data_IF_581558955169
#
_entry.id   IF_581558955169
#
_cell.length_a   1.000
_cell.length_b   1.000
_cell.length_c   1.000
_cell.angle_alpha   90.00
_cell.angle_beta   90.00
_cell.angle_gamma   90.00
#
_symmetry.space_group_name_H-M   'P 1'
#
loop_
_entity.id
_entity.type
_entity.pdbx_description
1 polymer ?
#
# COMPACT_ATOMS: atom_id res chain seq x y z
N UNK A 1 -50.37 38.08 -44.82
CA UNK A 1 -49.53 37.30 -44.81
C UNK A 1 -48.23 37.52 -45.78
N UNK A 2 -47.04 37.84 -45.78
CA UNK A 2 -46.24 37.49 -46.94
C UNK A 2 -45.52 36.25 -47.69
N UNK A 3 -45.52 35.41 -48.15
CA UNK A 3 -45.87 34.15 -48.31
C UNK A 3 -43.93 34.00 -48.48
N UNK A 4 -43.26 34.39 -49.02
CA UNK A 4 -42.06 34.78 -48.98
C UNK A 4 -41.49 34.34 -47.53
N UNK A 5 -42.32 35.23 -46.32
CA UNK A 5 -41.63 35.58 -45.44
C UNK A 5 -41.84 34.39 -44.11
N UNK A 6 -42.73 33.45 -44.91
CA UNK A 6 -43.67 32.65 -43.79
C UNK A 6 -42.58 31.54 -44.52
N UNK A 7 -41.80 31.00 -46.02
CA UNK A 7 -41.53 30.29 -46.16
C UNK A 7 -39.38 30.19 -45.39
N UNK A 8 -39.20 31.24 -45.25
CA UNK A 8 -38.41 32.02 -44.69
C UNK A 8 -38.24 31.44 -43.45
N UNK A 9 -39.37 32.19 -42.24
CA UNK A 9 -39.18 31.69 -41.29
C UNK A 9 -39.35 29.99 -40.82
N UNK A 10 -40.17 29.23 -41.72
CA UNK A 10 -40.64 27.80 -41.60
C UNK A 10 -38.77 26.85 -41.83
N UNK A 11 -38.40 27.90 -42.65
CA UNK A 11 -36.65 27.03 -43.57
C UNK A 11 -35.78 27.05 -42.06
N UNK A 12 -35.63 28.44 -41.66
CA UNK A 12 -34.96 28.89 -40.35
C UNK A 12 -35.05 27.65 -39.02
N UNK A 13 -36.17 27.43 -39.07
CA UNK A 13 -36.65 26.83 -37.91
C UNK A 13 -36.90 25.31 -38.25
N UNK A 14 -36.88 24.68 -39.57
CA UNK A 14 -36.26 23.30 -39.90
C UNK A 14 -35.11 23.51 -39.87
N UNK A 15 -34.03 23.55 -40.00
CA UNK A 15 -32.93 24.10 -40.06
C UNK A 15 -32.18 23.67 -38.70
N UNK A 16 -33.04 24.65 -37.77
CA UNK A 16 -32.32 24.49 -36.03
C UNK A 16 -32.93 22.83 -35.55
N UNK A 17 -34.19 22.78 -35.75
CA UNK A 17 -34.41 21.29 -35.81
C UNK A 17 -33.84 20.34 -36.18
N UNK A 18 -32.62 20.00 -37.10
CA UNK A 18 -32.13 19.31 -37.70
C UNK A 18 -30.30 19.91 -37.21
N UNK A 19 -29.93 21.01 -36.74
CA UNK A 19 -28.83 21.20 -36.12
C UNK A 19 -28.88 20.93 -34.73
N UNK A 20 -30.36 20.88 -33.72
CA UNK A 20 -30.30 20.36 -32.58
C UNK A 20 -30.12 18.96 -32.50
N UNK A 21 -30.01 17.99 -33.49
CA UNK A 21 -29.86 16.51 -33.99
C UNK A 21 -28.36 16.06 -34.30
N UNK A 22 -27.92 17.45 -34.36
CA UNK A 22 -25.68 18.13 -34.55
C UNK A 22 -25.63 18.38 -33.67
N UNK A 23 -26.05 18.45 -32.19
CA UNK A 23 -25.27 18.45 -31.25
C UNK A 23 -24.05 17.57 -30.76
N UNK A 24 -22.54 18.08 -30.87
CA UNK A 24 -21.61 17.38 -30.66
C UNK A 24 -21.33 17.51 -28.99
N UNK A 25 -22.68 16.98 -27.83
CA UNK A 25 -22.49 15.99 -26.67
C UNK A 25 -21.09 15.39 -27.57
N UNK A 26 -19.87 16.28 -27.20
CA UNK A 26 -18.89 15.16 -26.63
C UNK A 26 -19.13 13.86 -25.46
N UNK A 27 -19.35 12.65 -26.01
CA UNK A 27 -19.76 11.47 -25.46
C UNK A 27 -19.88 11.51 -24.00
N UNK A 28 -20.99 11.79 -23.58
CA UNK A 28 -20.79 11.79 -21.65
C UNK A 28 -20.23 10.58 -20.84
N UNK A 29 -19.65 9.82 -21.94
CA UNK A 29 -19.32 8.05 -21.60
C UNK A 29 -17.94 7.87 -21.88
N UNK A 30 -17.00 9.35 -22.05
CA UNK A 30 -15.47 9.18 -22.11
C UNK A 30 -14.59 9.05 -20.90
N UNK A 31 -14.32 8.42 -20.01
CA UNK A 31 -13.57 8.31 -18.97
C UNK A 31 -12.00 8.80 -19.62
N UNK A 32 -11.55 9.91 -18.93
CA UNK A 32 -10.07 9.78 -19.22
C UNK A 32 -8.95 8.90 -18.56
N UNK A 33 -8.09 8.52 -19.65
CA UNK A 33 -6.63 7.35 -19.52
C UNK A 33 -6.33 7.92 -18.50
N UNK A 34 -5.94 7.33 -17.43
CA UNK A 34 -5.21 7.85 -15.94
C UNK A 34 -4.20 6.59 -15.58
N UNK A 35 -4.41 5.47 -16.27
CA UNK A 35 -3.37 4.05 -15.82
C UNK A 35 -2.37 4.47 -16.44
N UNK A 36 -1.32 4.45 -16.08
CA UNK A 36 0.39 4.48 -16.50
C UNK A 36 -0.07 3.59 -17.86
N UNK A 37 1.17 4.51 -18.82
CA UNK A 37 0.90 3.42 -20.06
C UNK A 37 1.91 2.76 -20.11
N UNK A 38 1.41 1.48 -21.10
CA UNK A 38 2.39 -0.10 -20.67
C UNK A 38 3.44 -0.19 -20.98
N UNK A 39 4.44 0.79 -21.31
CA UNK A 39 5.79 1.00 -21.47
C UNK A 39 6.18 1.42 -20.11
N UNK A 40 5.95 2.23 -18.90
CA UNK A 40 6.40 2.89 -17.90
C UNK A 40 5.53 2.23 -16.51
N UNK A 41 4.81 0.95 -16.74
CA UNK A 41 4.45 0.14 -15.85
C UNK A 41 5.56 -0.39 -15.44
N UNK A 42 5.47 -0.80 -13.76
CA UNK A 42 7.03 -1.20 -12.85
C UNK A 42 6.79 -2.40 -13.19
N UNK A 43 5.64 -2.94 -12.87
CA UNK A 43 5.49 -4.81 -12.66
C UNK A 43 4.40 -4.85 -14.06
N UNK A 44 4.25 -6.52 -14.42
CA UNK A 44 3.25 -6.94 -15.29
C UNK A 44 3.10 -7.89 -15.46
N UNK A 45 1.62 -8.32 -15.29
CA UNK A 45 0.64 -9.77 -14.79
C UNK A 45 -0.46 -9.91 -15.97
N UNK A 46 0.01 -10.99 -16.69
CA UNK A 46 -1.18 -11.26 -17.47
C UNK A 46 -2.57 -11.92 -16.80
N UNK A 47 -2.48 -12.28 -15.70
CA UNK A 47 -3.19 -12.82 -14.88
C UNK A 47 -4.07 -11.46 -14.40
N UNK A 48 -4.00 -10.45 -13.72
CA UNK A 48 -4.39 -9.10 -13.68
C UNK A 48 -4.50 -7.87 -14.58
N UNK A 49 -4.10 -8.38 -15.43
CA UNK A 49 -4.81 -7.63 -17.26
C UNK A 49 -6.18 -8.75 -17.74
N UNK A 50 -5.93 -9.98 -17.48
CA UNK A 50 -7.23 -10.94 -17.75
C UNK A 50 -7.91 -10.39 -17.03
N UNK A 51 -8.06 -10.49 -15.55
CA UNK A 51 -8.76 -10.39 -14.57
C UNK A 51 -9.79 -8.82 -14.93
N UNK A 52 -9.17 -7.55 -15.13
CA UNK A 52 -9.79 -6.34 -15.76
C UNK A 52 -10.55 -6.87 -16.78
N UNK A 53 -10.26 -7.07 -17.86
CA UNK A 53 -10.59 -7.57 -19.39
C UNK A 53 -12.08 -8.06 -18.44
N UNK A 54 -11.98 -9.41 -17.22
CA UNK A 54 -13.05 -10.11 -17.49
C UNK A 54 -13.90 -9.03 -16.89
N UNK A 55 -13.99 -8.67 -15.64
CA UNK A 55 -14.79 -7.56 -15.43
C UNK A 55 -15.44 -6.41 -15.97
N UNK A 56 -14.55 -5.48 -16.66
CA UNK A 56 -14.98 -5.03 -17.52
C UNK A 56 -15.87 -5.47 -18.93
N UNK A 57 -15.82 -6.86 -19.31
CA UNK A 57 -16.88 -7.66 -19.67
C UNK A 57 -18.40 -8.05 -19.02
N UNK A 58 -18.35 -8.16 -17.83
CA UNK A 58 -19.25 -8.70 -17.18
C UNK A 58 -20.29 -7.37 -16.12
N UNK A 59 -19.50 -6.49 -16.11
CA UNK A 59 -20.36 -5.26 -15.27
C UNK A 59 -20.63 -3.86 -15.91
N UNK A 60 -21.70 -3.51 -16.46
CA UNK A 60 -22.58 -2.44 -17.20
C UNK A 60 -22.55 -1.32 -16.16
N UNK A 61 -21.98 -0.84 -15.50
CA UNK A 61 -21.16 0.45 -15.11
C UNK A 61 -20.15 0.66 -15.88
N UNK A 62 -19.97 1.66 -16.58
CA UNK A 62 -18.65 1.77 -17.52
C UNK A 62 -17.91 2.66 -16.14
N UNK A 63 -18.34 3.36 -15.36
CA UNK A 63 -17.37 4.34 -14.10
C UNK A 63 -16.71 3.51 -13.62
N UNK A 64 -17.59 2.30 -12.99
CA UNK A 64 -17.18 1.41 -11.94
C UNK A 64 -15.81 0.38 -12.88
N UNK A 65 -16.02 -0.09 -14.09
CA UNK A 65 -15.42 -0.48 -14.98
C UNK A 65 -13.52 0.32 -15.09
N UNK A 66 -14.17 1.66 -14.92
CA UNK A 66 -12.92 2.24 -15.82
C UNK A 66 -12.30 2.52 -14.38
N UNK A 67 -13.14 2.83 -13.18
CA UNK A 67 -12.14 2.68 -11.56
C UNK A 67 -11.91 1.21 -11.61
N UNK A 68 -12.24 0.32 -11.80
CA UNK A 68 -11.32 -0.67 -11.53
C UNK A 68 -10.21 -1.23 -12.57
N UNK A 69 -10.17 -1.14 -13.59
CA UNK A 69 -9.01 -0.68 -14.33
C UNK A 69 -7.70 0.16 -14.12
N UNK A 70 -8.46 0.94 -13.28
CA UNK A 70 -6.85 2.39 -12.73
C UNK A 70 -6.80 1.66 -11.16
N UNK A 71 -7.78 1.14 -10.81
CA UNK A 71 -7.40 1.51 -9.05
C UNK A 71 -6.68 -0.82 -9.07
N UNK A 72 -7.13 -1.01 -9.53
CA UNK A 72 -6.64 -2.92 -9.48
C UNK A 72 -5.40 -3.24 -9.88
N UNK A 73 -4.88 -2.66 -10.53
CA UNK A 73 -3.22 -2.76 -11.11
C UNK A 73 -2.43 -1.78 -10.78
N UNK A 74 -3.09 -1.01 -9.74
CA UNK A 74 -2.22 0.66 -9.40
C UNK A 74 -0.35 0.50 -8.95
N UNK A 75 -1.21 -0.90 -7.63
CA UNK A 75 0.09 -0.88 -7.49
C UNK A 75 1.19 -1.18 -8.40
N UNK A 76 1.09 -2.84 -8.83
CA UNK A 76 1.82 -3.06 -9.72
C UNK A 76 2.22 -2.35 -11.01
N UNK A 77 1.61 -1.10 -11.15
CA UNK A 77 1.96 -0.45 -12.45
C UNK A 77 2.97 0.92 -11.73
N UNK A 78 3.07 1.16 -10.36
CA UNK A 78 3.68 2.75 -10.17
C UNK A 78 4.37 2.26 -8.71
N UNK A 79 4.20 1.10 -8.12
CA UNK A 79 4.65 1.17 -6.64
C UNK A 79 6.02 0.18 -6.88
N UNK A 80 5.82 -0.69 -7.30
CA UNK A 80 6.54 -2.08 -6.87
C UNK A 80 8.14 -1.51 -7.60
N UNK A 81 8.90 -2.39 -7.50
CA UNK A 81 10.61 -2.28 -7.62
C UNK A 81 10.79 -3.91 -7.09
N UNK A 82 11.10 -4.44 -8.33
CA UNK A 82 11.27 -6.03 -7.99
C UNK A 82 12.72 -6.32 -8.78
N UNK A 83 13.52 -6.71 -7.94
CA UNK A 83 14.84 -7.24 -8.41
C UNK A 83 15.53 -8.17 -7.87
N UNK A 84 16.51 -8.68 -7.81
CA UNK A 84 16.72 -10.11 -7.36
C UNK A 84 18.41 -9.67 -6.93
N UNK A 85 18.55 -9.92 -5.61
CA UNK A 85 19.72 -10.19 -4.27
C UNK A 85 20.23 -11.33 -4.16
N UNK A 86 21.47 -11.41 -4.56
CA UNK A 86 21.61 -12.74 -4.54
C UNK A 86 21.36 -14.17 -5.70
N UNK A 87 20.69 -13.40 -6.48
CA UNK A 87 19.86 -14.74 -6.91
C UNK A 87 18.39 -14.83 -6.74
N UNK A 88 17.96 -14.07 -5.36
CA UNK A 88 16.61 -14.46 -4.60
C UNK A 88 15.48 -12.94 -5.39
N UNK A 89 14.38 -13.54 -5.04
CA UNK A 89 13.85 -12.48 -5.61
C UNK A 89 13.67 -11.08 -4.33
N UNK A 90 13.50 -10.34 -4.88
CA UNK A 90 13.87 -8.93 -3.37
C UNK A 90 12.66 -7.92 -4.27
N UNK A 91 11.58 -7.58 -3.31
CA UNK A 91 10.78 -6.94 -4.17
C UNK A 91 10.23 -5.62 -3.21
N UNK A 92 10.67 -4.34 -3.71
CA UNK A 92 10.61 -3.07 -2.31
C UNK A 92 9.17 -2.61 -3.27
N UNK A 93 8.27 -1.86 -2.11
CA UNK A 93 6.59 -1.53 -2.62
C UNK A 93 6.64 -0.38 -2.24
N UNK A 94 6.72 0.79 -2.66
CA UNK A 94 6.56 1.86 -1.73
C UNK A 94 4.56 2.31 -1.74
N UNK A 95 4.06 3.21 -0.84
CA UNK A 95 2.96 3.69 -0.45
C UNK A 95 2.25 4.06 -1.45
N UNK A 96 3.18 5.11 -2.44
CA UNK A 96 2.63 5.95 -3.83
C UNK A 96 3.23 7.01 -3.56
N UNK A 97 2.70 8.00 -3.64
CA UNK A 97 3.42 9.52 -3.21
C UNK A 97 4.90 9.73 -2.30
N UNK A 98 4.71 9.07 -1.35
CA UNK A 98 5.93 8.85 -0.39
C UNK A 98 6.76 7.47 -0.43
N UNK A 99 8.22 7.53 -1.12
CA UNK A 99 9.18 7.04 -1.28
C UNK A 99 9.58 6.57 -0.19
N UNK A 100 8.69 5.02 0.60
CA UNK A 100 9.19 4.65 1.62
C UNK A 100 8.25 2.99 1.98
N UNK A 101 8.62 1.93 2.09
CA UNK A 101 7.98 1.06 1.93
C UNK A 101 7.06 0.83 3.67
N UNK A 102 6.01 0.90 3.83
CA UNK A 102 5.38 0.64 5.32
C UNK A 102 5.35 -1.02 5.32
N UNK A 103 5.31 -1.65 6.28
CA UNK A 103 5.21 -3.28 6.54
C UNK A 103 3.98 -3.42 6.18
N UNK A 104 2.79 -2.23 6.70
CA UNK A 104 1.39 -2.71 6.64
C UNK A 104 0.87 -3.07 5.08
N UNK A 105 1.10 -1.35 4.39
CA UNK A 105 1.00 -1.28 3.11
C UNK A 105 1.22 -2.00 1.87
N UNK A 106 2.70 -2.36 2.00
CA UNK A 106 3.39 -3.46 1.41
C UNK A 106 2.39 -4.81 1.01
N UNK A 107 2.49 -5.21 2.03
CA UNK A 107 1.52 -6.32 2.12
C UNK A 107 -0.13 -6.30 1.89
N UNK A 108 -0.47 -5.13 2.46
CA UNK A 108 -1.98 -5.09 1.94
C UNK A 108 -2.27 -5.06 0.65
N UNK A 109 -1.45 -3.85 0.27
CA UNK A 109 -1.44 -3.57 -1.76
C UNK A 109 -1.32 -4.30 -2.26
N UNK A 110 -1.00 -5.64 -2.20
CA UNK A 110 -1.10 -7.21 -3.32
C UNK A 110 -1.29 -7.81 -2.48
N UNK A 111 -2.24 -7.72 -1.56
CA UNK A 111 -2.92 -8.96 -1.27
C UNK A 111 -4.28 -9.31 -1.83
N UNK A 112 -4.83 -8.55 -3.25
CA UNK A 112 -5.65 -8.98 -4.23
C UNK A 112 -5.36 -10.06 -5.30
N UNK A 113 -3.82 -9.66 -4.94
CA UNK A 113 -3.18 -10.65 -6.05
C UNK A 113 -3.03 -12.08 -5.57
N UNK A 114 -2.94 -12.27 -4.53
CA UNK A 114 -2.46 -13.98 -3.78
C UNK A 114 -3.52 -14.64 -4.59
N UNK A 115 -4.53 -14.35 -5.05
CA UNK A 115 -5.90 -15.32 -5.74
C UNK A 115 -5.06 -15.71 -7.13
N UNK A 116 -4.18 -15.12 -8.04
CA UNK A 116 -3.72 -15.52 -8.99
C UNK A 116 -2.26 -16.30 -8.85
N UNK A 117 -1.70 -16.51 -8.15
CA UNK A 117 -0.24 -17.04 -7.65
C UNK A 117 0.08 -18.19 -7.83
N UNK A 118 -1.02 -19.14 -8.38
CA UNK A 118 -0.76 -20.37 -8.94
C UNK A 118 -0.57 -20.58 -10.42
N UNK A 119 -1.35 -19.08 -11.00
CA UNK A 119 -1.33 -19.63 -12.15
C UNK A 119 -0.24 -18.15 -12.85
N UNK A 120 0.20 -17.34 -11.65
CA UNK A 120 0.95 -16.34 -12.29
C UNK A 120 2.33 -16.23 -11.54
N UNK A 121 3.38 -17.01 -12.05
CA UNK A 121 4.98 -17.35 -11.65
C UNK A 121 5.41 -16.12 -11.40
N UNK A 122 5.51 -15.14 -12.06
CA UNK A 122 5.98 -13.65 -12.04
C UNK A 122 5.52 -13.00 -10.77
N UNK A 123 4.04 -13.16 -10.44
CA UNK A 123 3.43 -12.26 -9.45
C UNK A 123 4.06 -13.25 -8.14
N UNK A 124 4.19 -14.44 -8.40
CA UNK A 124 4.46 -15.68 -7.03
C UNK A 124 5.35 -14.74 -6.83
N UNK A 125 7.14 -14.39 -7.55
CA UNK A 125 8.30 -14.00 -7.29
C UNK A 125 7.81 -13.03 -7.15
N UNK A 126 7.07 -12.32 -7.30
CA UNK A 126 6.92 -10.80 -6.76
C UNK A 126 6.60 -10.95 -5.28
N UNK A 127 5.73 -11.50 -4.76
CA UNK A 127 5.00 -11.99 -3.61
C UNK A 127 5.92 -12.15 -2.63
N UNK A 128 6.79 -13.44 -3.08
CA UNK A 128 8.30 -13.82 -2.40
C UNK A 128 9.11 -12.78 -2.21
N UNK A 129 9.58 -11.78 -3.02
CA UNK A 129 10.51 -10.86 -2.95
C UNK A 129 10.16 -9.70 -1.94
N UNK A 130 8.90 -9.64 -1.42
CA UNK A 130 8.11 -8.85 -0.64
C UNK A 130 8.45 -9.27 0.69
N UNK A 131 7.84 -10.25 0.99
CA UNK A 131 8.50 -11.56 2.54
C UNK A 131 9.45 -11.34 2.64
N UNK A 132 10.69 -11.39 1.19
CA UNK A 132 12.00 -11.24 1.81
C UNK A 132 12.48 -10.35 2.75
N UNK A 133 11.86 -9.26 1.81
CA UNK A 133 12.46 -7.88 1.84
C UNK A 133 12.07 -7.11 3.37
N UNK A 134 10.84 -8.02 3.29
CA UNK A 134 9.78 -6.96 4.95
C UNK A 134 10.58 -8.10 6.19
N UNK A 135 11.46 -9.35 5.87
CA UNK A 135 12.07 -10.03 7.00
C UNK A 135 13.49 -9.34 7.11
N UNK A 136 13.98 -8.72 6.62
CA UNK A 136 14.94 -7.92 6.79
C UNK A 136 14.71 -7.00 6.91
N UNK A 137 13.49 -6.08 6.87
CA UNK A 137 13.30 -5.00 7.39
C UNK A 137 12.89 -4.78 8.76
N UNK A 138 12.26 -6.43 9.55
CA UNK A 138 12.12 -6.78 10.87
C UNK A 138 13.33 -6.72 11.29
N UNK A 139 14.38 -7.24 10.95
CA UNK A 139 15.86 -7.70 11.78
C UNK A 139 16.10 -6.77 11.53
N UNK A 140 16.28 -5.50 10.75
CA UNK A 140 16.98 -3.92 10.83
C UNK A 140 16.17 -3.43 12.12
N UNK A 141 15.07 -3.53 12.17
CA UNK A 141 14.25 -2.76 12.94
C UNK A 141 13.13 -2.99 13.27
N UNK A 142 12.51 -4.04 14.77
CA UNK A 142 11.17 -4.40 14.78
C UNK A 142 10.12 -3.53 15.66
N UNK A 143 10.89 -2.11 15.43
CA UNK A 143 10.02 -1.12 15.77
C UNK A 143 9.32 -0.13 15.18
N UNK A 144 10.12 -0.20 14.07
CA UNK A 144 9.70 0.81 12.65
C UNK A 144 8.34 0.39 11.52
N UNK A 145 7.91 1.29 11.67
CA UNK A 145 6.86 0.98 10.60
C UNK A 145 6.95 1.00 9.25
N UNK A 146 8.17 1.86 8.91
CA UNK A 146 8.75 2.36 7.72
C UNK A 146 10.17 2.39 7.03
N UNK A 147 10.25 1.67 5.56
CA UNK A 147 12.03 1.68 5.54
C UNK A 147 11.97 2.13 3.87
N UNK A 148 13.34 2.22 3.93
CA UNK A 148 13.60 3.02 2.23
C UNK A 148 14.46 1.83 1.45
N UNK A 149 14.21 1.83 0.39
CA UNK A 149 15.02 0.80 -0.43
C UNK A 149 16.68 0.68 0.00
N UNK A 150 17.06 1.61 -0.44
CA UNK A 150 18.58 2.26 0.20
C UNK A 150 18.56 1.92 1.66
N UNK A 151 19.69 0.68 1.75
CA UNK A 151 19.75 0.09 3.49
C UNK A 151 20.30 1.70 4.55
N UNK A 152 21.43 2.66 3.63
CA UNK A 152 21.98 3.56 4.03
C UNK A 152 21.51 4.93 3.98
N UNK A 153 20.20 5.04 3.69
CA UNK A 153 19.82 6.37 3.29
C UNK A 153 19.03 7.17 5.05
N UNK A 154 19.81 8.22 5.20
CA UNK A 154 19.45 8.95 6.38
C UNK A 154 17.82 9.54 6.30
N UNK A 155 17.08 9.02 7.07
CA UNK A 155 15.72 9.51 7.33
C UNK A 155 15.42 11.29 7.18
N UNK A 156 14.59 11.99 6.63
CA UNK A 156 14.21 13.15 6.85
C UNK A 156 13.60 12.98 8.08
N UNK A 157 13.30 12.19 8.90
CA UNK A 157 12.90 11.39 10.13
C UNK A 157 14.16 11.56 11.22
N UNK A 158 14.93 11.47 10.94
CA UNK A 158 16.38 11.41 11.47
C UNK A 158 16.40 12.33 12.92
N UNK A 159 15.96 13.56 13.03
CA UNK A 159 15.58 14.10 14.61
C UNK A 159 14.69 13.63 15.52
N UNK A 160 13.76 12.66 15.18
CA UNK A 160 13.03 12.34 16.54
C UNK A 160 13.91 11.72 17.45
N UNK A 161 13.46 11.96 18.43
CA UNK A 161 13.86 11.48 19.97
C UNK A 161 13.44 10.19 20.10
N UNK A 162 13.59 8.81 19.62
CA UNK A 162 13.84 7.79 19.20
C UNK A 162 15.48 7.26 18.88
N UNK A 163 15.74 5.81 18.93
CA UNK A 163 16.98 4.87 18.19
C UNK A 163 16.54 4.59 16.54
N UNK A 164 16.95 6.14 15.75
CA UNK A 164 16.82 5.72 14.22
C UNK A 164 17.82 5.68 13.82
N UNK A 165 17.40 4.96 12.44
CA UNK A 165 19.16 4.08 12.07
C UNK A 165 18.83 4.33 10.48
N UNK A 166 19.91 4.38 9.93
CA UNK A 166 20.05 4.75 8.23
C UNK A 166 19.26 3.34 7.48
N UNK A 167 18.40 3.71 6.79
CA UNK A 167 17.76 2.81 6.10
C UNK A 167 16.29 2.92 6.70
N UNK A 168 15.91 2.82 7.79
CA UNK A 168 14.14 2.80 8.83
C UNK A 168 13.77 4.35 7.63
N UNK A 169 12.80 4.74 7.42
CA UNK A 169 12.40 5.80 7.30
C UNK A 169 11.49 6.38 8.01
N UNK A 170 10.95 5.44 9.10
CA UNK A 170 10.03 6.53 10.30
C UNK A 170 9.86 5.08 11.16
N UNK A 171 10.17 5.37 12.63
CA UNK A 171 9.89 4.35 13.80
C UNK A 171 9.16 4.71 14.62
N UNK A 172 7.56 4.99 14.10
CA UNK A 172 6.30 4.38 14.76
C UNK A 172 5.89 3.23 15.41
N UNK A 173 6.59 2.85 16.50
CA UNK A 173 5.67 2.09 16.81
C UNK A 173 4.35 1.65 16.47
N UNK A 174 3.99 0.53 15.77
CA UNK A 174 2.74 0.12 15.25
C UNK A 174 2.78 -1.93 15.61
N UNK A 175 1.65 -2.20 16.24
CA UNK A 175 2.07 -3.90 16.40
C UNK A 175 1.69 -4.63 15.22
N UNK A 176 0.40 -3.98 14.32
CA UNK A 176 -0.03 -4.36 12.96
C UNK A 176 1.21 -4.00 11.80
N UNK A 177 2.60 -3.45 11.95
CA UNK A 177 3.51 -3.39 11.31
C UNK A 177 4.27 -4.97 11.54
N UNK A 178 4.15 -5.58 12.42
CA UNK A 178 4.18 -6.75 12.50
C UNK A 178 3.38 -7.78 12.07
N UNK A 179 2.09 -7.12 12.43
CA UNK A 179 1.17 -8.11 12.10
C UNK A 179 0.92 -9.05 10.56
N UNK A 180 1.55 -7.71 9.64
CA UNK A 180 0.83 -7.78 8.46
C UNK A 180 1.98 -8.73 7.22
N UNK A 181 3.06 -8.74 7.69
CA UNK A 181 4.12 -9.26 6.94
C UNK A 181 3.58 -10.62 7.26
N UNK A 182 3.35 -11.14 8.51
CA UNK A 182 3.02 -12.63 8.94
C UNK A 182 1.64 -12.94 8.31
N UNK A 183 0.89 -12.21 8.30
CA UNK A 183 -0.48 -12.16 7.24
C UNK A 183 -0.42 -12.73 5.75
N UNK A 184 0.38 -11.52 5.70
CA UNK A 184 0.86 -11.67 3.79
C UNK A 184 1.42 -13.15 3.16
N UNK A 185 2.89 -13.83 4.65
CA UNK A 185 3.46 -14.69 4.37
C UNK A 185 2.74 -16.43 4.31
N UNK A 186 2.08 -16.18 5.45
CA UNK A 186 0.80 -17.40 5.69
C UNK A 186 -0.04 -17.48 4.51
N UNK A 187 -1.11 -16.39 4.17
CA UNK A 187 -1.81 -16.80 2.68
C UNK A 187 -0.89 -17.42 1.81
N UNK A 188 0.38 -16.69 1.15
CA UNK A 188 1.36 -16.76 0.24
C UNK A 188 1.75 -18.34 0.23
N UNK A 189 2.24 -18.96 1.75
CA UNK A 189 2.23 -20.28 1.50
C UNK A 189 0.90 -21.03 1.66
N UNK A 190 -0.01 -20.87 1.91
CA UNK A 190 -1.51 -21.33 2.06
C UNK A 190 -2.10 -21.52 0.38
N UNK A 191 -1.64 -20.71 -0.34
CA UNK A 191 -2.26 -20.65 -1.84
C UNK A 191 -0.98 -21.24 -2.47
N UNK A 192 -0.20 -21.31 -2.17
CA UNK A 192 1.17 -21.70 -3.19
C UNK A 192 1.78 -23.48 -3.20
N UNK A 193 1.99 -23.50 -1.60
CA UNK A 193 2.53 -24.42 -1.01
C UNK A 193 3.65 -24.17 -0.99
N UNK A 194 4.51 -23.18 -1.57
CA UNK A 194 5.94 -23.05 -1.76
C UNK A 194 6.77 -22.52 -0.05
N UNK A 195 7.48 -22.84 0.44
CA UNK A 195 8.16 -22.52 1.58
C UNK A 195 9.51 -21.77 1.45
N UNK A 196 9.80 -21.80 -0.23
CA UNK A 196 11.46 -20.78 -0.11
C UNK A 196 11.39 -19.66 0.17
N UNK A 197 10.30 -18.95 0.95
CA UNK A 197 10.69 -17.15 1.84
C UNK A 197 10.92 -17.61 2.97
N UNK A 198 10.54 -18.57 3.66
CA UNK A 198 11.07 -19.06 4.49
C UNK A 198 12.38 -19.37 5.33
N UNK A 199 12.96 -18.68 5.38
CA UNK A 199 14.30 -18.72 5.09
C UNK A 199 15.11 -18.40 6.67
N UNK A 200 16.09 -18.97 7.09
CA UNK A 200 16.52 -18.58 8.78
C UNK A 200 16.90 -16.75 8.66
N UNK A 201 16.52 -16.14 7.78
CA UNK A 201 16.14 -14.83 7.62
C UNK A 201 14.40 -14.22 8.40
N UNK A 202 13.98 -15.14 7.33
CA UNK A 202 12.56 -15.08 8.15
C UNK A 202 12.36 -15.57 9.68
N UNK A 203 13.02 -16.79 9.91
CA UNK A 203 13.15 -17.30 11.20
C UNK A 203 13.33 -15.82 12.45
N UNK A 204 14.38 -15.33 12.10
CA UNK A 204 14.54 -14.28 12.68
C UNK A 204 14.15 -13.44 13.28
N UNK A 205 13.49 -12.69 12.02
CA UNK A 205 12.17 -11.90 11.72
C UNK A 205 11.20 -12.22 12.71
N UNK A 206 10.72 -13.26 12.98
CA UNK A 206 9.82 -14.05 13.75
C UNK A 206 10.41 -13.71 14.97
N UNK A 207 10.98 -14.45 15.50
CA UNK A 207 11.85 -14.07 16.73
C UNK A 207 12.04 -12.95 17.36
N UNK A 208 12.25 -11.92 16.39
CA UNK A 208 12.32 -10.42 16.60
C UNK A 208 11.18 -9.83 16.66
N UNK A 209 9.80 -10.30 16.01
CA UNK A 209 8.65 -10.28 16.25
C UNK A 209 8.13 -10.42 18.08
N UNK A 210 8.28 -11.93 17.68
CA UNK A 210 8.61 -12.34 18.83
C UNK A 210 8.44 -11.92 20.70
N UNK A 211 9.85 -11.04 20.70
CA UNK A 211 10.87 -10.19 21.67
C UNK A 211 10.05 -9.34 21.69
N UNK A 212 9.76 -8.57 20.53
CA UNK A 212 9.02 -6.80 20.61
C UNK A 212 7.66 -6.73 21.32
N UNK A 213 6.80 -8.27 21.04
CA UNK A 213 5.58 -8.49 21.46
C UNK A 213 5.49 -8.71 22.93
N UNK A 214 6.65 -9.17 23.47
CA UNK A 214 6.95 -9.48 24.96
C UNK A 214 7.78 -8.20 25.74
N UNK A 215 8.46 -7.56 25.06
CA UNK A 215 8.77 -5.98 25.44
C UNK A 215 7.42 -5.44 25.91
N UNK A 216 6.87 -5.41 24.54
CA UNK A 216 5.68 -4.18 24.66
C UNK A 216 4.29 -4.63 25.82
N UNK A 217 4.28 -6.00 26.47
CA UNK A 217 3.50 -6.30 27.44
C UNK A 217 3.91 -4.85 28.77
N UNK A 218 5.08 -4.53 28.95
CA UNK A 218 5.34 -4.05 29.76
C UNK A 218 5.30 -4.78 31.06
N UNK A 219 5.35 -5.72 31.05
CA UNK A 219 5.37 -6.48 32.74
C UNK A 219 6.05 -5.81 33.64
N UNK A 220 7.67 -5.84 33.50
CA UNK A 220 7.99 -5.24 34.31
C UNK A 220 8.57 -3.71 34.45
N UNK A 221 8.76 -3.20 33.39
CA UNK A 221 9.06 -1.78 33.34
C UNK A 221 8.36 -1.38 31.73
N UNK A 222 8.55 -0.01 31.05
CA UNK A 222 8.16 0.27 30.22
C UNK A 222 8.80 -0.52 29.15
N UNK A 223 10.12 -0.83 28.81
CA UNK A 223 9.86 -1.45 27.42
C UNK A 223 11.18 -0.50 26.61
N UNK A 224 12.04 -0.92 26.12
CA UNK A 224 12.99 -0.29 24.96
C UNK A 224 12.75 0.68 24.27
N UNK A 225 11.10 1.05 23.66
CA UNK A 225 10.78 1.59 22.74
C UNK A 225 10.41 3.23 23.24
N UNK A 226 10.63 4.37 23.06
CA UNK A 226 10.66 5.42 22.96
C UNK A 226 10.72 6.18 22.06
N UNK A 227 9.50 6.90 22.15
CA UNK A 227 9.74 8.14 20.44
C UNK A 227 8.83 9.60 21.43
N UNK A 228 9.77 10.62 20.89
CA UNK A 228 9.06 11.69 20.52
C UNK A 228 8.99 12.60 19.42
N UNK A 229 8.63 13.41 18.82
CA UNK A 229 8.52 14.33 17.80
C UNK A 229 8.54 15.90 18.16
N UNK A 230 9.35 16.47 17.30
CA UNK A 230 8.77 18.23 17.58
C UNK A 230 7.81 18.31 16.59
N UNK A 231 6.35 18.17 16.67
CA UNK A 231 5.23 18.81 15.98
C UNK A 231 4.28 19.04 16.40
N UNK A 232 4.02 20.26 15.68
CA UNK A 232 2.24 20.70 15.70
C UNK A 232 1.33 20.08 15.86
N UNK A 233 1.52 18.80 15.33
CA UNK A 233 0.26 17.85 15.32
C UNK A 233 0.47 16.74 17.00
N UNK A 234 -0.43 17.19 17.62
CA UNK A 234 0.19 16.32 18.88
C UNK A 234 -0.19 14.58 18.88
N UNK A 235 -0.67 14.22 18.02
CA UNK A 235 -0.72 12.61 17.16
C UNK A 235 0.39 12.27 17.00
N UNK A 236 1.32 12.82 16.13
CA UNK A 236 2.47 12.64 15.76
C UNK A 236 3.57 12.57 16.83
N UNK A 237 3.41 12.78 18.14
CA UNK A 237 4.13 12.55 19.60
C UNK A 237 3.88 11.52 20.86
N UNK A 238 4.87 11.05 21.29
CA UNK A 238 4.10 10.21 22.52
C UNK A 238 4.22 11.16 23.47
N UNK A 239 3.63 11.10 24.28
CA UNK A 239 3.43 12.07 25.87
C UNK A 239 4.18 11.17 26.55
N UNK A 240 4.42 11.66 27.91
CA UNK A 240 5.02 10.65 29.59
C UNK A 240 6.36 10.39 29.16
N UNK A 241 7.34 11.63 28.53
CA UNK A 241 8.50 11.35 27.99
C UNK A 241 9.24 10.19 26.64
N UNK A 242 8.07 10.00 25.89
CA UNK A 242 8.45 9.20 24.59
C UNK A 242 7.30 7.89 24.88
N UNK A 243 7.27 7.51 26.00
CA UNK A 243 6.60 6.09 26.47
C UNK A 243 4.79 5.69 26.20
N UNK A 244 4.36 7.14 26.01
CA UNK A 244 2.51 7.61 26.04
C UNK A 244 2.51 6.89 27.11
N UNK A 245 0.63 6.90 27.15
CA UNK A 245 -0.33 6.92 28.61
C UNK A 245 0.23 5.44 29.22
N UNK A 246 0.37 5.79 30.48
CA UNK A 246 0.28 4.37 31.80
C UNK A 246 -0.47 3.04 31.44
N UNK A 247 -0.22 2.16 31.55
CA UNK A 247 -0.89 0.86 30.96
C UNK A 247 -0.73 0.31 32.48
N UNK A 248 -2.04 -0.64 32.86
CA UNK A 248 -1.75 -1.89 33.98
C UNK A 248 -1.00 -3.00 32.51
N UNK A 249 -0.33 -3.58 33.11
CA UNK A 249 -0.01 -4.77 32.43
C UNK A 249 -0.33 -6.12 32.11
N UNK A 250 -2.09 -6.50 31.81
CA UNK A 250 -2.47 -7.15 32.13
C UNK A 250 -2.22 -8.62 31.36
N UNK A 251 -1.63 -8.35 30.42
CA UNK A 251 -0.83 -9.27 29.38
C UNK A 251 -1.27 -9.12 27.72
N UNK A 252 -1.88 -8.13 27.27
CA UNK A 252 -2.00 -7.66 25.76
C UNK A 252 -0.98 -6.78 25.70
N UNK A 253 -0.71 -6.57 24.29
CA UNK A 253 0.99 -5.81 24.07
C UNK A 253 0.81 -4.46 23.22
N UNK A 254 2.10 -3.68 23.89
CA UNK A 254 1.53 -2.33 23.25
C UNK A 254 1.35 -2.10 22.33
N UNK A 255 0.56 -1.17 21.71
CA UNK A 255 0.61 -0.01 20.62
C UNK A 255 0.88 1.53 20.79
N UNK A 256 2.21 1.89 20.23
CA UNK A 256 2.18 3.40 20.55
C UNK A 256 2.06 4.07 19.55
N UNK A 257 1.81 3.69 18.32
CA UNK A 257 1.22 4.10 17.72
C UNK A 257 -0.03 3.36 16.84
N UNK A 258 -0.85 3.93 16.00
CA UNK A 258 -2.35 3.61 15.05
C UNK A 258 -1.93 2.85 14.28
N UNK A 259 -2.74 2.04 12.87
CA UNK A 259 -2.61 1.67 11.64
C UNK A 259 -2.60 3.39 10.40
N UNK A 260 -3.08 4.31 11.57
CA UNK A 260 -3.47 5.59 11.01
C UNK A 260 -1.81 6.44 10.87
N UNK A 261 -1.07 5.19 11.53
CA UNK A 261 0.60 6.48 12.12
C UNK A 261 0.18 7.49 12.90
N UNK A 262 -1.55 7.74 13.89
CA UNK A 262 -0.90 8.36 14.84
C UNK A 262 -1.06 7.85 16.40
N UNK A 263 -0.42 8.51 17.46
CA UNK A 263 -0.31 7.94 18.77
C UNK A 263 -1.55 7.10 18.95
N UNK A 264 -1.52 5.92 20.16
CA UNK A 264 -2.83 5.59 20.82
C UNK A 264 -2.88 6.75 22.38
N UNK A 265 -3.89 6.58 22.15
CA UNK A 265 -4.72 7.47 23.36
C UNK A 265 -4.58 6.72 24.79
N UNK A 266 -5.04 5.40 24.10
CA UNK A 266 -5.04 3.53 25.61
C UNK A 266 -4.06 2.92 24.51
N UNK A 267 -2.81 1.94 24.97
CA UNK A 267 -1.93 1.49 24.58
C UNK A 267 -2.54 0.50 24.34
N UNK A 268 -3.35 -0.19 24.41
CA UNK A 268 -4.36 -1.23 24.46
C UNK A 268 -5.81 -1.17 24.25
#
# INVERSE_FOLDING_TARGET
MKRKTFLMQTGVLGAGLVASKFSYALPADTFPLVRVAAAKRHFKSATVDKAIAEFGANVKNKELVWLFENCFPNTLDTTVSYTLRNNNPDTYVITGDIDAMWLRDSSAQVWPYLQFLKEDESLKKLVQGIIARQSRCIIKDAYANAFYNDEQKISEWKNDHTDMKPGVHERKWEIDSLCYPIRLAHQYWLKTSDSQPFTEEWEKGIERTLTVFKEQQRKTDKGPYHFQRESLYPHDTLSMNGYGFPVKPVGLICSSFRPSDDATIFPF
#
